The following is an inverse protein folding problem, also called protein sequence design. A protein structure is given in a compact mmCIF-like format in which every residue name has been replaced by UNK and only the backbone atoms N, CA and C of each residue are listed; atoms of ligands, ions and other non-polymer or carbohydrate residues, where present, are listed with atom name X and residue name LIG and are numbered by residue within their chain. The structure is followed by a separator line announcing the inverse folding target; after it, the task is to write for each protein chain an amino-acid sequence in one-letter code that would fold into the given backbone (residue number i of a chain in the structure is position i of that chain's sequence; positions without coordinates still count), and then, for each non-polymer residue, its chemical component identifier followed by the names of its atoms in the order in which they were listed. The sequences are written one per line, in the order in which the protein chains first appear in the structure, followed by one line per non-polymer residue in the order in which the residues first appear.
data_IF_817834706088
#
_entry.id   IF_817834706088
#
_cell.length_a   1.000
_cell.length_b   1.000
_cell.length_c   1.000
_cell.angle_alpha   90.00
_cell.angle_beta   90.00
_cell.angle_gamma   90.00
#
_symmetry.space_group_name_H-M   'P 1'
#
loop_
_entity.id
_entity.type
_entity.pdbx_description
1 polymer ?
#
# COMPACT_ATOMS: atom_id res chain seq x y z
N UNK A 1 -39.53 -8.36 -20.79
CA UNK A 1 -38.54 -7.76 -20.33
C UNK A 1 -38.63 -6.81 -18.79
N UNK A 2 -39.46 -6.13 -18.74
CA UNK A 2 -40.32 -5.41 -17.18
C UNK A 2 -39.33 -6.51 -16.36
N UNK A 3 -39.58 -7.81 -16.12
CA UNK A 3 -39.45 -8.39 -14.95
C UNK A 3 -37.85 -9.13 -15.00
N UNK A 4 -37.18 -8.38 -15.55
CA UNK A 4 -36.10 -8.91 -15.40
C UNK A 4 -35.14 -7.76 -14.52
N UNK A 5 -35.27 -6.61 -15.34
CA UNK A 5 -34.88 -5.47 -14.63
C UNK A 5 -35.17 -5.32 -13.31
N UNK A 6 -36.20 -5.66 -12.95
CA UNK A 6 -36.63 -5.58 -11.13
C UNK A 6 -36.10 -6.85 -10.79
N UNK A 7 -35.85 -7.42 -11.42
CA UNK A 7 -35.01 -8.59 -10.59
C UNK A 7 -33.43 -8.36 -10.50
N UNK A 8 -33.09 -8.05 -11.34
CA UNK A 8 -31.38 -7.08 -11.66
C UNK A 8 -31.44 -6.02 -9.88
N UNK A 9 -32.58 -4.36 -10.28
CA UNK A 9 -32.79 -4.02 -9.39
C UNK A 9 -32.91 -4.69 -7.53
N UNK A 10 -33.74 -5.29 -7.56
CA UNK A 10 -33.46 -6.16 -6.34
C UNK A 10 -32.28 -6.75 -6.10
N UNK A 11 -31.71 -7.29 -6.70
CA UNK A 11 -30.85 -8.02 -6.34
C UNK A 11 -29.64 -7.06 -6.26
N UNK A 12 -29.33 -5.78 -6.70
CA UNK A 12 -28.01 -4.60 -6.50
C UNK A 12 -28.87 -3.74 -5.25
N UNK A 13 -29.90 -3.93 -4.63
CA UNK A 13 -30.35 -3.49 -3.66
C UNK A 13 -29.16 -3.88 -2.45
N UNK A 14 -29.28 -4.81 -2.36
CA UNK A 14 -28.39 -5.62 -1.06
C UNK A 14 -26.54 -4.79 -1.62
N UNK A 15 -25.92 -5.26 -2.60
CA UNK A 15 -24.72 -4.69 -2.00
C UNK A 15 -24.71 -3.01 -2.33
N UNK A 16 -25.30 -2.44 -3.25
CA UNK A 16 -25.32 -1.17 -3.37
C UNK A 16 -25.85 -0.63 -1.99
N UNK A 17 -26.89 -1.02 -0.80
CA UNK A 17 -26.33 -0.30 0.55
C UNK A 17 -25.20 -0.58 1.49
N UNK A 18 -24.82 -1.87 0.87
CA UNK A 18 -23.63 -2.11 1.57
C UNK A 18 -22.39 -1.29 1.39
N UNK A 19 -22.22 -0.74 -0.30
CA UNK A 19 -21.41 0.16 -0.36
C UNK A 19 -21.84 0.90 0.50
N UNK A 20 -23.27 1.90 0.39
CA UNK A 20 -23.29 3.49 0.99
C UNK A 20 -22.94 3.23 2.63
N UNK A 21 -23.41 2.32 3.32
CA UNK A 21 -23.06 1.84 4.65
C UNK A 21 -21.63 1.62 4.63
N UNK A 22 -20.61 0.99 3.78
CA UNK A 22 -19.13 1.32 4.10
C UNK A 22 -18.77 2.80 4.43
N UNK A 23 -19.35 3.12 2.62
CA UNK A 23 -18.45 4.98 2.51
C UNK A 23 -19.11 5.60 3.87
N UNK A 24 -20.11 5.60 4.69
CA UNK A 24 -20.63 6.25 5.59
C UNK A 24 -19.92 5.88 6.75
N UNK A 25 -19.56 4.95 6.63
CA UNK A 25 -18.94 4.68 8.05
C UNK A 25 -17.65 4.77 7.94
N UNK A 26 -17.37 4.72 6.58
CA UNK A 26 -15.21 5.37 6.67
C UNK A 26 -15.35 7.19 6.55
N UNK A 27 -16.69 7.60 6.46
CA UNK A 27 -16.47 9.11 6.34
C UNK A 27 -16.61 9.59 8.17
N UNK A 28 -17.60 8.77 8.94
CA UNK A 28 -17.92 9.05 10.27
C UNK A 28 -16.41 8.68 11.50
N UNK A 29 -15.37 7.66 10.96
CA UNK A 29 -14.41 6.82 11.73
C UNK A 29 -13.68 8.08 10.95
N UNK A 30 -12.93 8.46 10.15
CA UNK A 30 -12.49 9.71 9.87
C UNK A 30 -12.66 11.12 10.62
N UNK A 31 -14.10 11.25 10.19
CA UNK A 31 -14.51 12.45 11.48
C UNK A 31 -14.00 12.99 13.18
N UNK A 32 -13.90 11.48 13.40
CA UNK A 32 -13.80 11.38 14.99
C UNK A 32 -12.32 11.38 15.27
N UNK A 33 -11.19 10.71 13.74
CA UNK A 33 -9.76 10.62 13.88
C UNK A 33 -9.13 11.43 13.01
N UNK A 34 -9.10 12.96 13.12
CA UNK A 34 -8.54 13.69 12.37
C UNK A 34 -7.06 13.36 11.86
N UNK A 35 -6.28 12.87 12.41
CA UNK A 35 -4.87 12.40 12.10
C UNK A 35 -4.48 11.26 11.80
N UNK A 36 -5.85 10.14 11.54
CA UNK A 36 -5.75 8.77 11.20
C UNK A 36 -5.40 8.42 9.97
N UNK A 37 -4.14 8.47 9.44
CA UNK A 37 -3.84 7.76 8.46
C UNK A 37 -3.62 6.15 7.72
N UNK A 38 -3.37 5.90 6.46
CA UNK A 38 -2.83 4.82 6.11
C UNK A 38 -1.52 5.64 5.33
N UNK A 39 -0.36 4.65 5.28
CA UNK A 39 0.83 4.90 5.13
C UNK A 39 2.19 4.35 4.40
N UNK A 40 3.00 4.61 3.61
CA UNK A 40 4.14 3.78 3.24
C UNK A 40 5.46 4.46 3.48
N UNK A 41 6.01 3.71 3.50
CA UNK A 41 7.73 3.80 4.46
C UNK A 41 8.65 3.17 3.58
N UNK A 42 9.86 3.64 3.13
CA UNK A 42 10.78 2.95 2.73
C UNK A 42 12.27 2.81 3.11
N UNK A 43 12.96 2.08 3.69
CA UNK A 43 13.93 1.53 4.43
C UNK A 43 14.64 1.70 3.49
N UNK A 44 15.98 2.04 2.86
CA UNK A 44 16.82 2.01 1.74
C UNK A 44 17.98 1.14 2.04
N UNK A 45 18.84 1.16 3.28
CA UNK A 45 19.47 -0.32 3.33
C UNK A 45 19.35 -1.38 3.36
N UNK A 46 18.16 -1.73 3.88
CA UNK A 46 17.74 -3.36 3.77
C UNK A 46 16.70 -3.55 2.54
N UNK A 47 15.88 -2.11 2.05
CA UNK A 47 15.01 -2.21 0.71
C UNK A 47 13.48 -2.78 1.14
N UNK A 48 13.35 -2.67 2.63
CA UNK A 48 12.44 -3.13 3.38
C UNK A 48 10.97 -1.75 3.02
N UNK A 49 9.52 -2.34 2.66
CA UNK A 49 8.63 -1.39 2.47
C UNK A 49 7.78 -1.53 3.83
N UNK A 50 7.57 -0.78 4.25
CA UNK A 50 7.01 -0.36 5.51
C UNK A 50 5.14 -0.40 5.64
N UNK A 51 4.00 -0.92 5.76
CA UNK A 51 3.19 -0.43 5.32
C UNK A 51 2.18 -0.36 6.43
N UNK A 52 1.68 0.67 6.83
CA UNK A 52 0.18 0.65 8.44
C UNK A 52 -0.54 1.74 8.42
N UNK A 53 -1.05 1.78 9.27
CA UNK A 53 -2.24 2.17 9.79
C UNK A 53 -1.50 3.40 11.27
N UNK A 54 -1.79 4.59 11.28
CA UNK A 54 -1.87 5.24 12.71
C UNK A 54 -3.03 6.12 13.05
N UNK A 55 -3.63 6.31 14.38
CA UNK A 55 -4.47 7.11 14.70
C UNK A 55 -3.68 8.55 14.69
N UNK A 56 -2.49 8.43 15.69
CA UNK A 56 -1.50 9.38 15.71
C UNK A 56 -0.66 9.39 14.76
N UNK A 57 -0.67 9.29 13.47
CA UNK A 57 0.34 9.67 12.21
C UNK A 57 1.94 10.90 12.44
N UNK A 58 1.69 11.95 13.46
CA UNK A 58 2.64 13.07 13.56
C UNK A 58 3.39 12.40 14.72
N UNK A 59 3.43 11.56 15.25
CA UNK A 59 4.18 10.77 16.45
C UNK A 59 4.74 9.09 15.83
N UNK A 60 3.48 8.85 15.36
CA UNK A 60 3.93 7.54 14.89
C UNK A 60 5.29 7.35 13.77
N UNK A 61 5.22 8.44 12.97
CA UNK A 61 5.95 9.15 11.93
C UNK A 61 7.38 9.23 12.52
N UNK A 62 7.76 9.88 13.49
CA UNK A 62 8.96 10.29 13.73
C UNK A 62 9.16 8.91 14.88
N UNK A 63 8.79 8.23 15.14
CA UNK A 63 9.22 6.80 15.67
C UNK A 63 9.70 6.00 14.53
N UNK A 64 9.33 5.84 13.63
CA UNK A 64 9.50 5.20 12.07
C UNK A 64 10.60 5.76 11.76
N UNK A 65 10.55 6.94 11.65
CA UNK A 65 11.51 7.60 10.78
C UNK A 65 12.91 7.51 11.82
N UNK A 66 13.07 7.36 12.82
CA UNK A 66 14.18 6.93 13.88
C UNK A 66 14.90 5.62 13.71
N UNK A 67 13.70 5.06 12.79
CA UNK A 67 14.75 3.39 12.36
C UNK A 67 15.08 3.39 10.88
N UNK A 68 15.68 4.69 10.52
CA UNK A 68 15.80 4.66 8.74
C UNK A 68 14.88 4.85 7.81
N UNK A 69 13.67 4.59 8.04
CA UNK A 69 12.55 4.67 7.32
C UNK A 69 12.16 6.22 6.70
N UNK A 70 11.63 6.11 5.41
CA UNK A 70 11.81 7.83 4.77
C UNK A 70 10.37 7.22 4.38
N UNK A 71 10.02 8.00 4.72
CA UNK A 71 8.00 8.73 4.70
C UNK A 71 8.09 8.63 2.70
N UNK A 72 7.24 7.55 2.18
CA UNK A 72 6.95 7.31 0.31
C UNK A 72 5.37 8.52 0.91
N UNK A 73 4.99 8.12 1.26
CA UNK A 73 3.24 8.58 0.93
C UNK A 73 2.46 8.15 2.45
N UNK A 74 1.55 8.98 2.42
CA UNK A 74 0.29 8.76 3.35
C UNK A 74 -0.72 9.28 3.13
N UNK A 75 -2.14 8.93 3.75
CA UNK A 75 -3.50 9.71 3.08
C UNK A 75 -4.53 9.31 3.83
N UNK A 76 -4.96 10.02 4.38
CA UNK A 76 -6.52 9.92 5.24
C UNK A 76 -6.67 8.38 4.95
N UNK A 77 -6.91 7.53 5.78
CA UNK A 77 -7.37 6.17 5.96
C UNK A 77 -8.11 5.37 7.38
N UNK A 78 -8.39 4.08 7.32
CA UNK A 78 -8.95 3.72 8.25
C UNK A 78 -8.28 2.53 8.74
N UNK A 79 -8.22 1.37 9.80
CA UNK A 79 -7.61 0.77 10.53
C UNK A 79 -8.46 -0.22 9.39
N UNK A 80 -9.62 -0.52 8.68
CA UNK A 80 -10.10 -1.66 7.96
C UNK A 80 -9.39 -1.27 6.73
N UNK A 81 -9.26 -0.44 5.95
CA UNK A 81 -8.27 -0.64 4.92
C UNK A 81 -6.91 -0.69 5.15
N UNK A 82 -6.25 -0.91 6.16
CA UNK A 82 -4.93 -1.34 6.64
C UNK A 82 -5.24 -3.14 6.65
N UNK A 83 -6.33 -3.58 7.11
CA UNK A 83 -6.29 -4.62 7.39
C UNK A 83 -6.53 -5.42 6.18
N UNK A 84 -7.52 -4.92 5.70
CA UNK A 84 -7.88 -5.58 3.95
C UNK A 84 -6.84 -5.81 3.47
N UNK A 85 -5.91 -4.75 3.14
CA UNK A 85 -4.94 -4.89 2.17
C UNK A 85 -3.89 -5.82 3.00
N UNK A 86 -3.57 -6.05 3.60
CA UNK A 86 -3.13 -7.30 4.71
C UNK A 86 -3.66 -9.02 4.74
N UNK A 87 -4.38 -8.74 4.56
CA UNK A 87 -5.28 -9.86 4.23
C UNK A 87 -5.36 -10.25 2.91
N UNK A 88 -5.71 -8.86 1.83
CA UNK A 88 -5.36 -9.53 0.58
C UNK A 88 -4.07 -9.92 0.03
N UNK A 89 -3.06 -9.57 0.85
CA UNK A 89 -1.40 -9.45 0.42
C UNK A 89 -0.92 -10.71 0.93
N UNK A 90 -1.66 -11.76 1.96
CA UNK A 90 -1.80 -12.64 2.43
C UNK A 90 -1.94 -13.80 1.59
N UNK A 91 -3.09 -13.28 0.68
CA UNK A 91 -4.33 -14.27 0.42
C UNK A 91 -3.22 -14.52 -1.34
N UNK A 92 -2.82 -13.28 -1.56
CA UNK A 92 -1.98 -13.47 -3.20
C UNK A 92 -0.39 -13.75 -2.93
N UNK A 93 -0.03 -14.45 -1.68
CA UNK A 93 0.79 -15.02 -1.40
C UNK A 93 2.42 -13.97 -1.08
N UNK A 94 2.25 -13.07 -0.57
CA UNK A 94 3.17 -12.01 -0.06
C UNK A 94 3.36 -12.47 0.98
N UNK A 95 4.83 -12.38 1.29
CA UNK A 95 5.02 -13.07 2.36
C UNK A 95 5.74 -11.51 3.40
N UNK A 96 5.77 -11.54 4.25
CA UNK A 96 6.61 -10.06 5.15
C UNK A 96 7.56 -10.83 5.51
N UNK A 97 7.94 -9.57 5.47
CA UNK A 97 9.82 -10.11 6.03
C UNK A 97 10.12 -10.09 7.48
N UNK A 98 10.37 -8.72 8.15
CA UNK A 98 10.47 -9.04 9.66
C UNK A 98 9.24 -8.95 10.60
N UNK A 99 8.09 -8.32 10.20
CA UNK A 99 6.78 -8.67 10.77
C UNK A 99 5.67 -8.27 9.74
N UNK A 100 4.46 -8.36 10.15
CA UNK A 100 3.40 -8.29 9.69
C UNK A 100 3.24 -7.04 8.51
N UNK A 101 4.20 -6.12 8.65
CA UNK A 101 3.77 -4.93 7.92
C UNK A 101 5.34 -4.68 7.22
N UNK A 102 6.23 -5.45 6.80
CA UNK A 102 7.19 -5.19 6.73
C UNK A 102 7.52 -6.22 5.11
N UNK A 103 7.38 -5.59 3.87
CA UNK A 103 7.64 -6.17 3.10
C UNK A 103 9.14 -5.67 2.27
N UNK A 104 9.52 -6.70 1.54
CA UNK A 104 10.46 -6.64 0.40
C UNK A 104 9.80 -5.54 -0.66
N UNK A 105 11.18 -4.24 -1.18
CA UNK A 105 10.55 -3.48 -1.65
C UNK A 105 11.04 -4.03 -3.24
N UNK A 106 9.74 -5.32 -4.11
CA UNK A 106 9.70 -5.99 -5.07
C UNK A 106 8.82 -5.37 -5.98
N UNK A 107 9.01 -5.77 -7.60
CA UNK A 107 8.32 -5.36 -8.62
C UNK A 107 6.83 -5.50 -8.33
N UNK A 108 6.22 -6.93 -7.44
CA UNK A 108 5.48 -7.71 -7.30
C UNK A 108 4.38 -6.89 -6.31
N UNK A 109 5.01 -6.50 -5.42
CA UNK A 109 4.09 -5.71 -3.73
C UNK A 109 4.51 -4.41 -4.76
N UNK A 110 4.71 -3.77 -5.29
CA UNK A 110 4.30 -2.59 -6.03
C UNK A 110 3.20 -2.84 -6.74
N UNK A 111 3.55 -3.29 -7.72
CA UNK A 111 2.17 -3.23 -8.09
C UNK A 111 0.79 -3.62 -8.02
N UNK A 112 1.24 -4.46 -6.86
CA UNK A 112 -0.11 -4.92 -6.37
C UNK A 112 -0.84 -3.62 -5.33
N UNK A 113 0.04 -3.11 -4.69
CA UNK A 113 -0.36 -2.06 -3.76
C UNK A 113 -1.12 -0.45 -4.38
N UNK A 114 -0.20 -0.41 -6.02
CA UNK A 114 -0.78 0.37 -6.98
C UNK A 114 -2.58 0.05 -7.22
N UNK A 115 -2.24 -1.39 -7.49
CA UNK A 115 -3.73 -1.84 -7.98
C UNK A 115 -5.49 -1.77 -7.09
N UNK A 116 -4.45 -2.13 -5.66
CA UNK A 116 -5.33 -1.69 -4.47
C UNK A 116 -5.52 -0.40 -4.19
N UNK A 117 -4.90 0.61 -4.60
CA UNK A 117 -5.08 2.17 -4.15
C UNK A 117 -4.45 2.61 -3.21
N UNK A 118 -3.26 1.73 -2.81
CA UNK A 118 -2.61 1.96 -1.71
C UNK A 118 -2.01 3.07 -1.57
N UNK A 119 -1.55 4.10 -0.74
CA UNK A 119 -0.64 5.59 -0.97
C UNK A 119 1.11 5.14 -1.35
N UNK A 120 1.46 4.81 -1.93
CA UNK A 120 2.64 4.59 -2.34
C UNK A 120 3.61 5.69 -3.33
N UNK A 121 2.96 7.07 -3.80
CA UNK A 121 3.80 7.76 -3.98
C UNK A 121 4.37 7.11 -5.14
N UNK A 122 5.76 8.17 -5.48
CA UNK A 122 6.91 7.53 -6.65
C UNK A 122 7.84 6.17 -6.45
N UNK A 123 7.21 5.16 -6.11
CA UNK A 123 7.84 4.01 -5.45
C UNK A 123 7.90 3.09 -6.94
N UNK A 124 6.91 3.47 -7.44
CA UNK A 124 7.01 3.43 -9.09
C UNK A 124 8.25 3.68 -9.75
N UNK A 125 9.10 4.72 -9.48
CA UNK A 125 10.10 5.13 -10.27
C UNK A 125 11.82 4.41 -9.47
N UNK A 126 11.44 3.71 -8.32
CA UNK A 126 12.84 3.25 -8.32
C UNK A 126 12.87 1.95 -8.79
N UNK A 127 11.75 0.91 -8.61
CA UNK A 127 11.72 0.34 -9.60
C UNK A 127 12.54 -0.10 -10.96
N UNK A 128 12.50 0.60 -11.86
CA UNK A 128 13.33 1.24 -13.41
C UNK A 128 14.45 1.61 -13.02
N UNK A 129 15.01 2.21 -11.54
CA UNK A 129 16.43 2.35 -11.13
C UNK A 129 17.26 1.08 -11.50
N UNK A 130 17.26 0.19 -11.07
CA UNK A 130 17.86 -1.22 -10.61
C UNK A 130 18.46 -1.70 -11.90
N UNK A 131 17.86 -1.62 -12.68
CA UNK A 131 18.05 -2.22 -14.55
C UNK A 131 19.16 -1.23 -15.23
N UNK A 132 20.00 -0.42 -14.64
CA UNK A 132 20.55 0.58 -15.22
C UNK A 132 22.14 0.35 -14.57
N UNK A 133 22.43 -0.31 -13.65
CA UNK A 133 24.31 -0.14 -12.85
C UNK A 133 24.66 -1.65 -13.17
N UNK A 134 24.38 -2.60 -14.04
CA UNK A 134 24.87 -3.49 -14.01
C UNK A 134 25.04 -3.89 -15.85
N UNK A 135 25.95 -2.49 -16.68
CA UNK A 135 26.83 -2.98 -17.38
C UNK A 135 27.70 -1.60 -17.50
N UNK A 136 28.46 -1.73 -17.02
CA UNK A 136 30.01 -1.10 -16.87
C UNK A 136 30.71 -1.72 -15.76
N UNK A 137 31.40 -2.52 -16.55
CA UNK A 137 32.84 -3.65 -15.86
C UNK A 137 33.03 -4.68 -16.22
N UNK A 138 33.49 -4.77 -17.91
CA UNK A 138 34.44 -5.86 -17.87
C UNK A 138 34.80 -5.70 -19.36
N UNK A 139 36.29 -5.02 -19.83
CA UNK A 139 37.30 -5.10 -20.38
C UNK A 139 38.45 -4.21 -20.15
N UNK A 140 39.08 -4.78 -19.29
CA UNK A 140 40.87 -4.56 -19.08
C UNK A 140 41.19 -5.06 -20.32
N UNK A 141 43.09 -4.13 -20.21
CA UNK A 141 43.69 -4.57 -21.35
C UNK A 141 44.13 -5.43 -22.11
N UNK A 142 44.73 -6.18 -23.16
CA UNK A 142 45.50 -7.47 -23.29
C UNK A 142 46.26 -6.71 -24.51
N UNK A 143 47.71 -6.48 -24.36
CA UNK A 143 48.80 -6.09 -25.29
C UNK A 143 49.24 -6.66 -26.84
N UNK A 144 49.51 -6.21 -27.35
CA UNK A 144 50.05 -6.82 -28.71
C UNK A 144 51.01 -5.73 -29.25
#
# INVERSE_FOLDING_TARGET
MTMLFDQIEKALQAPTMDAVIALTERFQDLEIKPEAMVFTFLRRIDETILIGYSEAFSSTRKDIQQRDFVLVEARRGTRREERLLLMTLQEIGLKPTYNSHCFAADSSLIRHLNHLGWPIGDLKSLTFRKKRHNQRFSHQPDDH
#
